data_IF_992358114262
#
_entry.id   IF_992358114262
#
_cell.length_a   1.000
_cell.length_b   1.000
_cell.length_c   1.000
_cell.angle_alpha   90.00
_cell.angle_beta   90.00
_cell.angle_gamma   90.00
#
_symmetry.space_group_name_H-M   'P 1'
#
loop_
_entity.id
_entity.type
_entity.pdbx_description
1 polymer ?
#
# COMPACT_ATOMS: atom_id res chain seq x y z
N UNK A 1 9.85 -2.90 -18.15
CA UNK A 1 9.38 -3.98 -17.75
C UNK A 1 9.69 -4.17 -16.43
N UNK A 2 8.72 -3.65 -14.98
CA UNK A 2 9.08 -3.59 -13.89
C UNK A 2 8.05 -4.59 -13.27
N UNK A 3 8.88 -5.04 -11.97
CA UNK A 3 7.94 -5.61 -11.23
C UNK A 3 7.44 -4.94 -9.94
N UNK A 4 6.67 -5.31 -9.87
CA UNK A 4 5.61 -4.65 -8.25
C UNK A 4 5.62 -5.65 -7.42
N UNK A 5 5.16 -4.99 -6.52
CA UNK A 5 4.47 -6.63 -5.18
C UNK A 5 3.54 -5.10 -4.28
N UNK A 6 2.49 -5.82 -4.13
CA UNK A 6 1.16 -4.97 -3.52
C UNK A 6 1.24 -5.98 -2.11
N UNK A 7 1.22 -5.55 -1.37
CA UNK A 7 0.73 -6.30 0.33
C UNK A 7 -0.10 -5.48 0.67
N UNK A 8 -1.61 -6.30 1.03
CA UNK A 8 -2.64 -5.18 1.48
C UNK A 8 -3.50 -5.46 2.86
N UNK A 9 -3.84 -5.27 4.07
CA UNK A 9 -4.89 -5.34 4.56
C UNK A 9 -6.17 -5.19 4.62
N UNK A 10 -7.11 -6.03 4.55
CA UNK A 10 -8.74 -5.73 4.45
C UNK A 10 -9.25 -6.89 5.37
N UNK A 11 -10.43 -6.06 6.53
CA UNK A 11 -11.53 -6.56 7.39
C UNK A 11 -12.48 -6.87 7.13
N UNK A 12 -12.89 -5.70 6.26
CA UNK A 12 -14.70 -5.68 5.36
C UNK A 12 -14.66 -5.34 4.13
N UNK A 13 -13.51 -5.34 3.41
CA UNK A 13 -13.19 -5.63 1.93
C UNK A 13 -13.03 -4.30 1.40
N UNK A 14 -13.07 -2.94 2.22
CA UNK A 14 -12.96 -1.83 1.22
C UNK A 14 -11.22 -1.31 0.86
N UNK A 15 -10.27 -1.70 1.88
CA UNK A 15 -9.12 -1.78 1.18
C UNK A 15 -8.66 -2.77 0.25
N UNK A 16 -9.37 -3.91 -0.03
CA UNK A 16 -9.35 -4.62 -1.00
C UNK A 16 -9.80 -4.19 -2.39
N UNK A 17 -10.73 -3.96 -2.24
CA UNK A 17 -11.87 -3.47 -3.12
C UNK A 17 -10.31 -2.21 -3.59
N UNK A 18 -10.03 -1.47 -3.09
CA UNK A 18 -9.23 -0.22 -3.44
C UNK A 18 -7.77 -0.79 -4.20
N UNK A 19 -7.24 -1.96 -3.59
CA UNK A 19 -6.46 -3.15 -4.11
C UNK A 19 -6.35 -3.36 -5.64
N UNK A 20 -7.69 -4.19 -5.57
CA UNK A 20 -7.75 -4.33 -6.64
C UNK A 20 -8.03 -3.33 -7.69
N UNK A 21 -8.43 -1.93 -7.63
CA UNK A 21 -8.83 -1.06 -8.52
C UNK A 21 -7.19 -0.38 -8.97
N UNK A 22 -6.43 -0.57 -8.15
CA UNK A 22 -4.83 0.11 -7.98
C UNK A 22 -4.42 -1.16 -9.07
N UNK A 23 -4.12 -2.20 -8.76
CA UNK A 23 -3.72 -3.41 -9.89
C UNK A 23 -4.14 -3.72 -10.85
N UNK A 24 -5.54 -3.93 -11.12
CA UNK A 24 -6.07 -3.28 -12.33
C UNK A 24 -5.80 -2.71 -13.05
N UNK A 25 -5.59 -0.71 -13.06
CA UNK A 25 -4.83 0.26 -13.39
C UNK A 25 -3.04 -0.21 -13.87
N UNK A 26 -2.74 -0.87 -12.89
CA UNK A 26 -1.01 -1.05 -13.51
C UNK A 26 -0.94 -2.71 -14.18
N UNK A 27 -1.70 -3.30 -14.02
CA UNK A 27 -1.88 -4.46 -15.29
C UNK A 27 -2.30 -4.40 -16.53
N UNK A 28 -2.74 -2.87 -16.96
CA UNK A 28 -3.33 -2.62 -18.29
C UNK A 28 -1.91 -1.76 -18.74
N UNK A 29 -0.41 -1.62 -18.62
CA UNK A 29 0.78 -1.44 -18.46
C UNK A 29 1.51 -2.72 -18.64
N UNK A 30 2.70 -2.70 -19.63
CA UNK A 30 3.62 -3.31 -19.79
C UNK A 30 4.17 -3.92 -18.59
N UNK A 31 4.00 -3.62 -16.91
CA UNK A 31 4.78 -3.98 -16.17
C UNK A 31 3.75 -4.99 -15.21
N UNK A 32 4.32 -5.82 -14.06
CA UNK A 32 3.89 -7.05 -13.32
C UNK A 32 3.58 -6.92 -11.92
N UNK A 33 2.57 -6.66 -11.47
CA UNK A 33 1.80 -6.79 -10.29
C UNK A 33 1.66 -8.29 -9.48
N UNK A 34 2.60 -7.95 -8.56
CA UNK A 34 1.51 -9.67 -7.18
C UNK A 34 0.79 -8.96 -6.47
N UNK A 35 0.01 -9.34 -6.22
CA UNK A 35 -0.76 -8.85 -5.30
C UNK A 35 -1.25 -9.85 -4.31
N UNK A 36 -0.62 -9.59 -2.70
CA UNK A 36 -0.42 -10.21 -1.70
C UNK A 36 -1.14 -9.81 -0.65
N UNK A 37 -2.29 -10.72 -0.19
CA UNK A 37 -2.91 -10.38 1.40
C UNK A 37 -2.14 -10.76 2.53
N UNK A 38 -2.07 -9.66 3.07
CA UNK A 38 -1.48 -9.74 4.05
C UNK A 38 -1.72 -11.18 5.47
N UNK A 39 -2.78 -11.53 5.23
CA UNK A 39 -3.60 -12.84 5.94
C UNK A 39 -3.03 -13.68 5.42
N UNK A 40 -1.87 -13.95 3.83
CA UNK A 40 -1.53 -15.23 3.50
C UNK A 40 0.26 -14.98 4.25
N UNK A 41 0.57 -14.28 4.97
CA UNK A 41 2.13 -13.94 6.12
C UNK A 41 2.70 -14.45 5.01
N UNK A 42 2.92 -12.99 4.25
CA UNK A 42 4.25 -13.01 3.58
C UNK A 42 5.36 -12.08 4.43
N UNK A 43 6.67 -12.97 3.90
CA UNK A 43 7.45 -12.51 4.90
C UNK A 43 8.26 -10.68 3.91
N UNK A 44 8.50 -9.80 4.85
CA UNK A 44 8.54 -8.40 4.63
C UNK A 44 10.00 -8.48 3.81
N UNK A 45 10.94 -9.31 3.88
CA UNK A 45 12.11 -9.63 2.86
C UNK A 45 12.01 -9.57 1.01
N UNK A 46 10.71 -10.11 1.34
CA UNK A 46 10.21 -10.17 -0.69
C UNK A 46 10.33 -8.96 -1.05
N UNK A 47 10.20 -7.90 -0.53
CA UNK A 47 9.96 -6.38 -0.90
C UNK A 47 11.47 -6.08 -1.17
N UNK A 48 12.54 -6.78 -1.12
CA UNK A 48 13.89 -6.34 -1.89
C UNK A 48 13.97 -6.44 -3.19
N UNK A 49 13.21 -7.94 -3.55
CA UNK A 49 13.12 -8.58 -4.96
C UNK A 49 12.43 -7.86 -5.89
N UNK A 50 11.34 -6.40 -5.57
CA UNK A 50 10.57 -5.69 -6.52
C UNK A 50 11.28 -4.42 -6.77
N UNK A 51 10.88 -4.05 -8.28
CA UNK A 51 10.93 -2.48 -8.50
C UNK A 51 10.51 -1.50 -8.08
N UNK A 52 9.13 -1.67 -7.43
CA UNK A 52 8.25 -0.63 -6.83
C UNK A 52 7.39 -1.69 -6.08
N UNK A 53 6.60 -1.33 -4.90
CA UNK A 53 5.98 -1.37 -3.79
C UNK A 53 5.11 -0.86 -3.52
N UNK A 54 3.64 -0.91 -2.99
CA UNK A 54 2.75 -0.80 -2.83
C UNK A 54 1.83 -0.86 -1.68
N UNK A 55 2.03 -0.34 -0.11
CA UNK A 55 1.12 -0.96 1.25
C UNK A 55 0.17 -0.49 1.16
N UNK A 56 -1.10 -1.37 1.40
CA UNK A 56 -2.55 -1.32 1.73
C UNK A 56 -2.51 -1.32 3.19
N UNK A 57 -3.35 -0.70 3.93
CA UNK A 57 -3.72 -0.80 5.05
C UNK A 57 -5.31 -0.20 5.76
N UNK A 58 -6.11 -0.43 6.78
CA UNK A 58 -7.07 0.21 7.45
C UNK A 58 -6.26 0.35 8.57
N UNK A 59 -6.64 1.32 9.05
CA UNK A 59 -6.51 1.63 10.50
C UNK A 59 -6.90 1.05 11.52
N UNK A 60 -6.41 0.83 12.83
CA UNK A 60 -7.64 -0.06 13.76
C UNK A 60 -7.08 0.63 15.25
N UNK A 61 -8.19 0.29 15.97
CA UNK A 61 -7.87 0.73 17.02
C UNK A 61 -7.73 2.36 17.64
N UNK A 62 -6.90 3.08 18.32
CA UNK A 62 -6.74 4.02 18.33
C UNK A 62 -5.34 4.44 17.61
N UNK A 63 -5.37 4.58 15.81
CA UNK A 63 -4.15 4.92 15.21
C UNK A 63 -3.68 3.69 14.70
N UNK A 64 -3.53 2.71 15.32
CA UNK A 64 -2.42 2.00 15.17
C UNK A 64 -2.99 1.12 13.42
N UNK A 65 -2.11 -0.02 13.18
CA UNK A 65 -1.47 -0.57 12.03
C UNK A 65 -2.86 -1.67 12.59
N UNK A 66 -3.07 -2.67 11.13
CA UNK A 66 -4.13 -3.84 11.86
C UNK A 66 -2.96 -5.00 12.41
N UNK A 67 -3.40 -5.83 13.22
CA UNK A 67 -2.77 -6.73 14.31
C UNK A 67 -2.13 -7.50 13.16
N UNK A 68 -2.59 -8.44 12.17
CA UNK A 68 -2.23 -8.86 11.42
C UNK A 68 -0.61 -8.19 10.25
N UNK A 69 -0.75 -6.94 10.57
CA UNK A 69 0.40 -5.94 9.37
C UNK A 69 1.44 -6.01 10.73
N UNK A 70 1.81 -6.33 12.32
CA UNK A 70 2.50 -5.88 13.16
C UNK A 70 3.89 -6.60 12.96
N UNK A 71 3.56 -7.98 12.82
CA UNK A 71 5.14 -8.48 12.35
C UNK A 71 5.40 -8.45 11.02
N UNK A 72 4.88 -8.37 9.85
CA UNK A 72 4.78 -7.64 8.38
C UNK A 72 6.02 -6.43 8.93
N UNK A 73 5.50 -5.73 9.70
CA UNK A 73 6.28 -4.12 10.02
C UNK A 73 7.49 -4.38 10.82
N UNK A 74 7.43 -5.44 11.96
CA UNK A 74 8.65 -5.56 12.79
C UNK A 74 9.90 -6.21 11.98
N UNK A 75 9.20 -7.09 11.35
CA UNK A 75 10.42 -7.30 10.12
C UNK A 75 11.13 -6.43 9.27
N UNK A 76 10.54 -5.38 8.50
CA UNK A 76 10.81 -4.20 7.22
C UNK A 76 11.94 -3.38 8.39
N UNK A 77 12.28 -4.06 10.09
CA UNK A 77 13.38 -3.45 10.38
C UNK A 77 15.06 -3.85 9.98
N UNK A 78 14.68 -5.37 9.02
CA UNK A 78 15.91 -5.52 9.12
C UNK A 78 16.09 -5.86 7.31
N UNK A 79 15.43 -5.36 6.42
CA UNK A 79 15.09 -5.11 4.75
C UNK A 79 15.61 -3.63 4.60
N UNK A 80 16.52 -3.50 3.47
CA UNK A 80 16.70 -2.05 2.63
C UNK A 80 16.40 -2.44 1.10
N UNK A 81 15.73 -1.23 1.23
CA UNK A 81 14.36 -0.60 0.20
C UNK A 81 15.06 0.67 -0.54
N UNK A 82 16.25 0.35 -0.27
CA UNK A 82 17.55 1.93 -1.06
C UNK A 82 16.89 2.10 -2.15
N UNK A 83 15.77 3.20 -2.91
CA UNK A 83 16.11 3.60 -4.67
C UNK A 83 14.70 2.99 -4.72
N UNK A 84 14.04 1.93 -4.10
CA UNK A 84 12.75 1.25 -4.48
C UNK A 84 11.49 2.47 -4.49
N UNK A 85 11.09 2.73 -5.46
CA UNK A 85 9.70 3.53 -5.65
C UNK A 85 8.28 2.83 -4.84
N UNK A 86 7.67 3.91 -3.80
CA UNK A 86 6.82 3.12 -2.58
C UNK A 86 5.90 4.02 -2.73
N UNK A 87 4.56 3.43 -2.66
CA UNK A 87 3.18 4.09 -2.18
C UNK A 87 2.68 3.25 -1.33
N UNK A 88 1.29 4.42 -0.82
CA UNK A 88 0.92 3.81 0.30
C UNK A 88 -0.97 3.80 0.29
N UNK A 89 -1.56 3.33 0.63
CA UNK A 89 -2.92 3.33 0.50
C UNK A 89 -4.11 2.64 1.84
N UNK A 90 -5.21 3.54 1.59
CA UNK A 90 -6.13 2.87 2.95
C UNK A 90 -7.49 3.02 2.76
N UNK A 91 -8.35 2.14 3.52
CA UNK A 91 -9.81 2.68 3.87
C UNK A 91 -9.56 3.29 5.07
N UNK A 92 -10.47 4.06 5.40
CA UNK A 92 -10.26 5.10 7.05
C UNK A 92 -11.88 5.52 7.48
N UNK A 93 -12.08 5.74 8.23
CA UNK A 93 -13.43 6.39 8.97
C UNK A 93 -12.76 7.40 9.59
N UNK A 94 -13.73 8.55 9.36
CA UNK A 94 -13.12 10.05 10.29
C UNK A 94 -14.61 10.35 11.33
N UNK A 95 -15.09 8.97 11.97
CA UNK A 95 -15.49 9.08 13.16
C UNK A 95 -14.38 8.74 13.92
N UNK A 96 -12.86 8.39 13.80
CA UNK A 96 -11.66 8.06 14.41
C UNK A 96 -11.20 9.38 14.30
N UNK A 97 -10.38 9.94 15.68
CA UNK A 97 -9.81 10.79 15.37
C UNK A 97 -8.20 10.85 14.69
N UNK A 98 -7.69 9.65 14.60
CA UNK A 98 -6.57 9.22 13.40
C UNK A 98 -6.99 8.94 12.24
N UNK A 99 -7.04 9.72 11.35
CA UNK A 99 -8.01 9.46 10.57
C UNK A 99 -6.71 8.46 9.57
N UNK A 100 -6.88 7.03 9.41
CA UNK A 100 -5.85 6.82 7.91
C UNK A 100 -4.25 7.23 8.57
N UNK A 101 -4.13 6.83 9.87
CA UNK A 101 -2.95 6.97 10.60
C UNK A 101 -1.58 5.91 9.99
N UNK A 102 -2.70 4.63 9.67
CA UNK A 102 -1.81 3.25 9.21
C UNK A 102 -0.82 3.54 8.00
N UNK A 103 -2.13 4.36 7.08
CA UNK A 103 -0.86 5.13 5.83
C UNK A 103 0.26 5.41 6.01
N UNK A 104 0.01 6.67 7.11
CA UNK A 104 1.15 7.27 7.43
C UNK A 104 2.00 6.94 7.99
N UNK A 105 2.05 5.37 9.07
CA UNK A 105 3.27 4.92 10.01
C UNK A 105 4.10 4.05 8.77
N UNK A 106 3.12 3.31 7.67
CA UNK A 106 3.76 2.79 6.46
C UNK A 106 4.80 3.47 5.88
N UNK A 107 3.95 4.91 5.06
CA UNK A 107 5.14 5.45 4.71
C UNK A 107 6.28 5.87 5.60
N UNK A 108 5.98 6.22 6.70
CA UNK A 108 7.65 6.70 7.53
C UNK A 108 7.94 5.35 7.71
N UNK A 109 7.63 4.10 7.63
CA UNK A 109 8.64 2.93 7.58
C UNK A 109 9.24 2.71 6.45
N UNK A 110 8.47 2.60 5.08
CA UNK A 110 9.48 2.39 3.92
C UNK A 110 10.30 3.50 3.29
N UNK A 111 10.30 4.89 3.93
CA UNK A 111 11.17 6.12 4.25
C UNK A 111 12.12 6.04 4.92
N UNK A 112 12.15 5.19 5.89
CA UNK A 112 13.74 4.68 7.27
C UNK A 112 13.91 3.50 6.33
N UNK A 113 13.57 2.66 5.74
CA UNK A 113 14.31 1.65 4.93
C UNK A 113 15.01 2.06 3.51
N UNK A 114 14.95 3.72 3.26
CA UNK A 114 15.33 4.15 2.26
C UNK A 114 14.50 4.32 0.64
N UNK A 115 13.27 3.66 0.98
CA UNK A 115 12.33 3.54 -0.18
C UNK A 115 12.12 4.76 -0.83
N UNK A 116 11.69 5.78 -2.01
CA UNK A 116 11.33 6.73 -2.52
C UNK A 116 9.80 6.74 -2.81
N UNK A 117 9.49 7.06 -1.71
CA UNK A 117 7.97 7.78 -1.71
C UNK A 117 7.15 8.54 -2.66
N UNK A 118 6.78 7.75 -3.96
CA UNK A 118 6.79 8.86 -4.62
C UNK A 118 5.26 9.48 -5.68
N UNK A 119 4.28 9.14 -4.13
CA UNK A 119 2.55 9.82 -4.37
C UNK A 119 2.43 9.90 -2.64
N UNK A 120 1.56 10.84 -2.82
CA UNK A 120 0.76 10.87 -1.27
C UNK A 120 -0.05 10.08 -0.90
N UNK A 121 0.15 9.77 0.49
CA UNK A 121 -0.80 8.90 0.81
C UNK A 121 -2.54 8.33 0.58
N UNK A 122 -3.35 7.39 -0.27
CA UNK A 122 -4.13 8.03 -0.91
C UNK A 122 -5.07 7.40 0.23
N UNK A 123 -5.27 8.25 0.95
CA UNK A 123 -6.79 7.63 1.99
C UNK A 123 -8.19 7.72 1.91
N UNK A 124 -9.25 7.08 1.65
CA UNK A 124 -10.59 6.91 1.11
C UNK A 124 -11.26 6.48 2.22
N UNK A 125 -12.81 6.97 2.24
CA UNK A 125 -13.82 6.83 3.67
C UNK A 125 -14.77 6.12 3.02
N UNK A 126 -14.00 5.07 4.29
CA UNK A 126 -15.11 3.24 4.37
C UNK A 126 -15.16 3.17 3.06
N UNK A 127 -16.09 2.61 1.97
CA UNK A 127 -16.18 2.45 0.66
C UNK A 127 -16.12 3.18 -0.05
N UNK A 128 -15.42 2.84 -1.25
CA UNK A 128 -14.83 3.30 -2.13
C UNK A 128 -16.46 3.64 -2.98
N UNK A 129 -16.88 4.82 -3.24
CA UNK A 129 -17.72 5.80 -4.72
C UNK A 129 -16.81 5.78 -5.88
N UNK A 130 -17.49 6.17 -6.70
CA UNK A 130 -17.29 6.32 -8.43
C UNK A 130 -15.95 6.88 -8.14
N UNK A 131 -15.90 8.63 -7.76
CA UNK A 131 -15.11 9.45 -7.30
C UNK A 131 -13.48 8.76 -6.60
N UNK A 132 -13.71 7.97 -5.71
CA UNK A 132 -12.46 7.38 -5.37
C UNK A 132 -12.36 5.84 -6.11
N UNK A 133 -13.14 5.29 -6.63
CA UNK A 133 -12.44 4.46 -8.03
C UNK A 133 -11.59 5.39 -8.34
N UNK A 134 -11.86 6.38 -9.01
CA UNK A 134 -11.25 7.28 -10.47
C UNK A 134 -9.75 7.59 -9.62
N UNK A 135 -9.75 7.48 -8.53
CA UNK A 135 -8.39 8.15 -7.66
C UNK A 135 -7.71 6.81 -7.27
N UNK A 136 -8.40 5.42 -7.27
CA UNK A 136 -7.57 4.73 -7.19
C UNK A 136 -7.04 4.27 -8.36
N UNK A 137 -7.51 4.54 -9.79
CA UNK A 137 -7.44 4.38 -11.14
C UNK A 137 -6.14 5.38 -11.09
N UNK A 138 -6.23 6.71 -11.14
CA UNK A 138 -5.38 7.67 -11.04
C UNK A 138 -3.94 7.73 -10.12
N UNK A 139 -3.94 6.95 -9.31
CA UNK A 139 -2.81 6.36 -7.96
C UNK A 139 -2.10 5.22 -8.93
N UNK A 140 -2.47 4.49 -9.37
CA UNK A 140 -2.07 2.80 -10.35
C UNK A 140 -1.25 3.81 -11.28
N UNK A 141 -2.16 4.53 -12.18
CA UNK A 141 -1.21 5.16 -13.53
C UNK A 141 -0.34 5.86 -13.08
N UNK A 142 -0.50 6.93 -12.15
CA UNK A 142 0.75 8.02 -11.57
C UNK A 142 2.04 7.08 -11.25
N UNK A 143 1.79 6.28 -10.49
CA UNK A 143 2.70 5.45 -9.43
C UNK A 143 3.21 4.71 -10.89
N UNK A 144 3.00 4.28 -11.69
CA UNK A 144 3.78 3.74 -12.67
C UNK A 144 4.26 4.61 -14.03
N UNK A 145 4.55 6.36 -13.61
CA UNK A 145 5.43 7.05 -14.38
C UNK A 145 6.00 7.15 -13.47
N UNK A 146 6.55 6.68 -12.50
CA UNK A 146 8.03 7.13 -11.65
C UNK A 146 8.56 5.34 -11.69
N UNK A 147 8.13 4.83 -11.88
CA UNK A 147 9.37 3.65 -12.83
C UNK A 147 9.86 3.79 -13.76
N UNK A 148 11.02 3.79 -13.65
CA UNK A 148 12.15 3.76 -15.28
C UNK A 148 11.88 2.55 -15.72
#
# INVERSE_FOLDING_TARGET
MSKLVMIYASMSGNTEEMADHIAGAIRETENEIEVIDIMDTPEASILEQYDGIILGAYTWGDGDLPDDFLEFYDEMESINLTGKKAAVFGSCDSAYPKYGAAVDILIEKLQERGAVIVLEGLKVELTPEDEDVEKCLQFGAEFVKHLS
#
